data_IF_788577958905
#
_entry.id   IF_788577958905
#
_cell.length_a   1.000
_cell.length_b   1.000
_cell.length_c   1.000
_cell.angle_alpha   90.00
_cell.angle_beta   90.00
_cell.angle_gamma   90.00
#
_symmetry.space_group_name_H-M   'P 1'
#
loop_
_entity.id
_entity.type
_entity.pdbx_description
1 polymer ?
#
# COMPACT_ATOMS: atom_id res chain seq x y z
N UNK A 1 27.07 14.58 3.96
CA UNK A 1 26.31 14.52 5.17
C UNK A 1 25.23 13.55 4.38
N UNK A 2 25.19 11.97 6.03
CA UNK A 2 24.33 11.16 5.75
C UNK A 2 23.04 11.52 6.59
N UNK A 3 21.63 11.36 5.62
CA UNK A 3 20.64 11.52 6.12
C UNK A 3 20.21 10.24 7.10
N UNK A 4 20.00 10.20 8.10
CA UNK A 4 20.13 8.68 9.13
C UNK A 4 18.75 8.68 9.20
N UNK A 5 18.22 7.43 9.47
CA UNK A 5 16.56 6.79 9.71
C UNK A 5 15.99 7.47 10.63
N UNK A 6 16.70 7.83 11.48
CA UNK A 6 15.88 8.26 12.88
C UNK A 6 15.40 9.82 12.33
N UNK A 7 16.38 10.36 11.78
CA UNK A 7 16.18 12.05 11.42
C UNK A 7 14.94 12.23 10.73
N UNK A 8 14.36 10.82 9.96
CA UNK A 8 13.04 11.32 9.20
C UNK A 8 12.07 10.76 10.02
N UNK A 9 12.23 9.66 11.05
CA UNK A 9 11.41 9.46 12.38
C UNK A 9 10.80 10.21 13.06
N UNK A 10 11.87 11.55 13.67
CA UNK A 10 11.98 12.66 14.15
C UNK A 10 11.52 13.86 13.60
N UNK A 11 12.01 13.94 12.85
CA UNK A 11 11.91 15.25 12.16
C UNK A 11 10.91 15.61 11.04
N UNK A 12 10.23 14.47 10.64
CA UNK A 12 9.02 14.46 8.96
C UNK A 12 8.06 13.98 9.43
N UNK A 13 7.34 13.61 10.48
CA UNK A 13 6.36 13.01 10.85
C UNK A 13 5.85 14.75 11.06
N UNK A 14 4.15 14.32 10.10
CA UNK A 14 3.25 15.50 10.31
C UNK A 14 4.46 16.92 8.99
N UNK A 15 5.23 16.82 9.00
CA UNK A 15 5.71 17.78 7.62
C UNK A 15 5.72 17.61 6.33
N UNK A 16 4.24 17.61 6.32
CA UNK A 16 4.05 17.04 4.91
C UNK A 16 4.28 17.41 3.48
N UNK A 17 4.87 18.58 3.59
CA UNK A 17 5.43 19.25 2.58
C UNK A 17 6.94 18.72 1.69
N UNK A 18 7.84 18.34 3.46
CA UNK A 18 8.65 17.40 2.86
C UNK A 18 8.86 16.17 2.22
N UNK A 19 7.60 15.89 2.52
CA UNK A 19 7.51 14.12 2.30
C UNK A 19 7.15 14.32 0.38
N UNK A 20 6.03 15.60 -0.02
CA UNK A 20 5.68 15.70 -0.78
C UNK A 20 6.96 15.62 -2.13
N UNK A 21 7.53 16.81 -1.41
CA UNK A 21 8.41 17.47 -2.41
C UNK A 21 9.86 16.43 -2.22
N UNK A 22 10.25 15.75 -1.49
CA UNK A 22 11.83 15.71 -1.84
C UNK A 22 11.30 13.76 -1.94
N UNK A 23 11.81 13.17 -3.10
CA UNK A 23 11.40 11.96 -4.21
C UNK A 23 12.35 10.83 -3.39
N UNK A 24 13.31 10.91 -2.66
CA UNK A 24 14.83 9.83 -2.79
C UNK A 24 14.32 9.17 -1.70
N UNK A 25 13.83 9.88 0.10
CA UNK A 25 13.75 9.28 1.07
C UNK A 25 12.61 7.75 0.98
N UNK A 26 12.26 7.63 -0.12
CA UNK A 26 10.91 6.20 -0.09
C UNK A 26 12.18 5.10 -0.03
N UNK A 27 12.66 5.70 -1.24
CA UNK A 27 13.56 3.97 -1.89
C UNK A 27 14.55 4.03 0.16
N UNK A 28 15.60 4.54 0.95
CA UNK A 28 15.61 4.53 1.90
C UNK A 28 14.68 3.78 2.62
N UNK A 29 13.33 4.15 2.86
CA UNK A 29 12.66 3.44 4.04
C UNK A 29 12.11 2.28 3.86
N UNK A 30 11.73 2.09 2.28
CA UNK A 30 11.05 0.99 1.65
C UNK A 30 11.79 0.58 0.49
N UNK A 31 13.01 -0.52 0.75
CA UNK A 31 13.80 -1.11 -0.07
C UNK A 31 13.15 -1.98 -0.60
N UNK A 32 13.99 -2.34 -2.34
CA UNK A 32 13.41 -3.68 -2.85
C UNK A 32 14.38 -4.16 -3.34
N UNK A 33 13.87 -5.42 -4.15
CA UNK A 33 15.16 -6.25 -4.34
C UNK A 33 14.96 -5.49 -6.17
N UNK A 34 14.19 -4.68 -6.77
CA UNK A 34 13.77 -3.89 -7.99
C UNK A 34 15.00 -2.71 -7.89
N UNK A 35 15.47 -2.49 -8.89
CA UNK A 35 16.04 -1.01 -9.10
C UNK A 35 14.75 0.27 -9.21
N UNK A 36 14.99 1.23 -8.56
CA UNK A 36 14.41 2.23 -8.50
C UNK A 36 15.41 3.36 -8.81
N UNK A 37 14.61 4.51 -9.33
CA UNK A 37 15.20 5.72 -9.62
C UNK A 37 16.59 6.29 -8.52
N UNK A 38 16.57 5.84 -7.77
CA UNK A 38 17.90 6.42 -6.84
C UNK A 38 18.89 5.68 -6.85
N UNK A 39 19.95 5.59 -7.74
CA UNK A 39 21.10 5.04 -8.00
C UNK A 39 21.51 5.21 -7.04
N UNK A 40 21.94 6.02 -5.68
CA UNK A 40 21.77 5.77 -4.21
C UNK A 40 21.62 4.83 -3.61
N UNK A 41 20.28 4.30 -3.88
CA UNK A 41 19.56 3.51 -2.78
C UNK A 41 19.58 2.12 -3.62
N UNK A 42 20.94 0.88 -3.76
CA UNK A 42 21.11 -0.33 -4.21
C UNK A 42 19.62 -1.45 -4.33
N UNK A 43 19.04 -1.80 -5.14
CA UNK A 43 18.39 -2.94 -5.07
C UNK A 43 19.20 -4.12 -3.62
N UNK A 44 17.99 -4.08 -3.01
CA UNK A 44 18.35 -5.24 -1.77
C UNK A 44 18.93 -6.84 -2.54
N UNK A 45 19.93 -7.19 -2.18
CA UNK A 45 20.23 -8.74 -1.77
C UNK A 45 19.58 -9.53 -1.48
N UNK A 46 19.53 -10.61 -1.59
CA UNK A 46 18.92 -12.22 -0.95
C UNK A 46 19.68 -11.97 0.46
N UNK A 47 20.73 -12.10 0.63
CA UNK A 47 21.76 -12.00 1.71
C UNK A 47 20.90 -10.69 3.09
N UNK A 48 21.04 -9.21 2.37
CA UNK A 48 20.63 -8.19 3.01
C UNK A 48 19.51 -8.18 3.63
N UNK A 49 17.99 -9.32 2.29
CA UNK A 49 17.04 -9.49 3.06
C UNK A 49 16.86 -10.53 4.54
N UNK A 50 17.52 -11.77 4.68
CA UNK A 50 17.65 -12.32 5.28
C UNK A 50 18.78 -11.34 6.52
N UNK A 51 19.13 -10.99 6.75
CA UNK A 51 19.89 -9.84 7.66
C UNK A 51 19.32 -8.93 8.23
N UNK A 52 18.08 -8.22 6.74
CA UNK A 52 17.27 -7.68 7.74
C UNK A 52 16.20 -8.29 8.30
N UNK A 53 15.78 -9.41 7.75
CA UNK A 53 14.31 -10.53 8.37
C UNK A 53 15.18 -11.29 9.68
N UNK A 54 16.53 -10.84 10.03
CA UNK A 54 16.91 -11.57 11.45
C UNK A 54 17.24 -9.91 12.65
N UNK A 55 16.56 -9.19 11.95
CA UNK A 55 17.02 -7.51 13.03
C UNK A 55 15.56 -6.90 13.51
N UNK A 56 15.35 -7.10 14.57
CA UNK A 56 14.44 -6.62 15.29
C UNK A 56 14.17 -5.14 15.51
N UNK A 57 15.02 -4.05 15.08
CA UNK A 57 15.37 -3.20 15.12
C UNK A 57 15.49 -2.38 13.59
N UNK A 58 15.79 -3.37 12.64
CA UNK A 58 15.38 -3.06 11.20
C UNK A 58 13.81 -3.21 11.32
N UNK A 59 13.26 -4.14 11.42
CA UNK A 59 11.79 -4.48 11.23
C UNK A 59 10.63 -3.23 12.17
N UNK A 60 11.40 -2.86 13.32
CA UNK A 60 10.28 -1.54 13.86
C UNK A 60 11.05 -0.44 13.42
N UNK A 61 12.18 0.28 12.49
CA UNK A 61 12.39 0.96 12.42
C UNK A 61 11.26 0.83 10.87
N UNK A 62 11.35 -0.14 9.69
CA UNK A 62 10.31 -0.22 8.70
C UNK A 62 8.85 0.03 9.19
N UNK A 63 8.76 -0.47 10.26
CA UNK A 63 7.10 0.35 10.81
C UNK A 63 7.08 1.58 11.39
N UNK A 64 7.92 1.88 12.15
CA UNK A 64 7.77 3.61 11.82
C UNK A 64 7.82 3.96 10.53
N UNK A 65 8.58 3.33 9.74
CA UNK A 65 8.51 4.17 8.47
C UNK A 65 7.25 4.20 7.65
N UNK A 66 6.78 2.95 7.94
CA UNK A 66 5.25 2.81 7.22
C UNK A 66 3.71 3.34 8.24
N UNK A 67 4.24 3.69 9.99
CA UNK A 67 2.88 4.69 10.30
C UNK A 67 3.17 6.13 9.94
N UNK A 68 4.73 6.73 9.87
CA UNK A 68 5.04 7.85 8.87
C UNK A 68 3.96 7.78 7.61
N UNK A 69 4.57 6.88 6.70
CA UNK A 69 3.77 6.90 5.28
C UNK A 69 2.11 7.13 5.27
N UNK A 70 1.64 5.99 6.16
CA UNK A 70 0.44 6.29 6.55
C UNK A 70 -0.44 7.43 6.57
N UNK A 71 0.33 8.06 7.77
CA UNK A 71 -0.71 9.40 8.20
C UNK A 71 -0.29 10.38 6.96
N UNK A 72 0.93 10.27 6.60
CA UNK A 72 1.41 10.80 5.26
C UNK A 72 -0.16 11.20 4.13
N UNK A 73 -0.33 9.82 4.36
CA UNK A 73 -1.69 9.28 3.24
C UNK A 73 -3.24 9.33 4.13
N UNK A 74 -3.03 10.17 5.10
CA UNK A 74 -4.45 10.79 5.89
C UNK A 74 -4.95 8.97 6.12
N UNK A 75 -3.97 8.53 6.57
CA UNK A 75 -4.11 6.60 7.27
C UNK A 75 -3.69 6.64 8.34
N UNK A 76 -4.51 5.70 8.80
CA UNK A 76 -3.27 5.22 10.75
C UNK A 76 -3.87 3.67 10.38
N UNK A 77 -2.67 3.44 11.28
CA UNK A 77 -2.48 1.64 11.57
C UNK A 77 -3.29 2.07 13.19
N UNK A 78 -4.61 1.47 12.87
CA UNK A 78 -5.33 0.99 13.54
C UNK A 78 -4.54 -0.63 14.72
N UNK A 79 -4.36 -1.42 14.19
CA UNK A 79 -3.84 -2.40 14.80
C UNK A 79 -2.43 -2.78 14.38
N UNK A 80 -1.78 -2.86 15.26
CA UNK A 80 -0.48 -3.42 14.76
C UNK A 80 -0.20 -5.00 14.37
N UNK A 81 -1.02 -5.91 15.58
CA UNK A 81 -1.00 -7.06 15.04
C UNK A 81 -1.60 -7.68 13.87
N UNK A 82 -2.57 -7.10 13.68
CA UNK A 82 -3.27 -7.32 12.81
C UNK A 82 -3.08 -6.69 10.86
N UNK A 83 -2.70 -5.60 10.90
CA UNK A 83 -2.26 -4.74 9.64
C UNK A 83 -3.45 -3.87 9.78
N UNK A 84 -4.48 -3.75 10.48
CA UNK A 84 -5.87 -3.29 10.03
C UNK A 84 -5.32 -1.35 10.04
N UNK A 85 -5.80 -0.94 9.28
CA UNK A 85 -5.87 0.40 9.09
C UNK A 85 -7.44 1.36 8.78
N UNK A 86 -7.68 2.45 9.06
CA UNK A 86 -8.40 3.55 9.07
C UNK A 86 -8.14 4.83 8.57
N UNK A 87 -9.17 5.46 8.23
CA UNK A 87 -9.07 6.75 8.11
C UNK A 87 -8.03 7.87 9.22
N UNK A 88 -7.27 8.47 9.10
CA UNK A 88 -6.66 9.64 9.92
C UNK A 88 -7.97 10.63 10.14
N UNK A 89 -7.54 11.59 10.87
CA UNK A 89 -8.76 12.93 11.42
C UNK A 89 -8.29 13.90 10.48
N UNK A 90 -7.31 14.04 9.80
CA UNK A 90 -6.39 14.79 8.34
C UNK A 90 -6.68 14.00 6.95
N UNK A 91 -7.50 12.80 7.13
CA UNK A 91 -8.12 12.32 5.73
C UNK A 91 -8.28 13.41 4.98
N UNK A 92 -9.01 14.17 5.26
CA UNK A 92 -9.76 15.28 4.16
C UNK A 92 -8.40 15.43 2.72
N UNK A 93 -8.00 16.28 3.95
CA UNK A 93 -6.88 17.29 3.15
C UNK A 93 -5.75 16.44 2.49
N UNK A 94 -5.43 14.58 2.94
CA UNK A 94 -4.14 13.63 2.60
C UNK A 94 -5.30 13.61 1.33
N UNK A 95 -5.94 13.27 1.03
CA UNK A 95 -6.41 12.01 0.29
C UNK A 95 -6.88 13.38 -0.95
N UNK A 96 -6.94 14.60 -0.78
CA UNK A 96 -7.31 15.63 -1.78
C UNK A 96 -6.02 15.73 -2.45
N UNK A 97 -4.83 15.92 -1.65
CA UNK A 97 -3.46 15.64 -1.96
C UNK A 97 -2.83 14.76 -2.80
N UNK A 98 -3.17 13.26 -2.66
CA UNK A 98 -3.35 12.11 -2.80
C UNK A 98 -4.13 11.82 -4.49
N UNK A 99 -5.04 12.43 -4.71
CA UNK A 99 -5.54 12.50 -5.94
C UNK A 99 -4.85 13.34 -6.76
N UNK A 100 -4.64 14.25 -6.38
CA UNK A 100 -3.63 15.55 -7.26
C UNK A 100 -1.89 15.21 -7.31
N UNK A 101 -1.86 14.28 -6.68
CA UNK A 101 -0.09 13.58 -6.90
C UNK A 101 0.56 12.20 -7.15
N UNK A 102 -0.31 11.70 -8.47
CA UNK A 102 -0.03 10.53 -8.77
C UNK A 102 1.09 9.47 -8.71
N UNK A 103 2.13 10.33 -8.48
CA UNK A 103 3.19 9.48 -8.12
C UNK A 103 3.14 8.92 -7.03
N UNK A 104 2.60 9.42 -5.73
CA UNK A 104 2.18 8.80 -4.52
C UNK A 104 1.70 7.18 -4.60
N UNK A 105 1.27 6.59 -6.07
CA UNK A 105 0.47 5.45 -6.19
C UNK A 105 1.98 4.96 -6.73
N UNK A 106 3.22 5.11 -7.05
CA UNK A 106 3.68 4.46 -7.21
C UNK A 106 4.83 4.59 -5.84
N UNK A 107 4.96 5.14 -4.94
CA UNK A 107 5.55 4.91 -3.37
C UNK A 107 4.41 4.32 -3.13
N UNK A 108 3.35 3.79 -2.55
CA UNK A 108 2.36 3.27 -1.98
C UNK A 108 2.68 1.79 -2.67
N UNK A 109 3.10 1.61 -3.69
CA UNK A 109 3.38 -0.18 -4.67
C UNK A 109 4.50 -0.48 -3.83
N UNK A 110 5.31 0.36 -3.88
CA UNK A 110 6.99 0.31 -3.32
C UNK A 110 6.69 0.01 -1.10
N UNK A 111 6.15 0.60 -0.91
CA UNK A 111 5.56 0.46 0.19
C UNK A 111 5.09 -1.14 0.11
N UNK A 112 3.53 -1.35 -0.33
CA UNK A 112 3.95 -2.80 -0.25
C UNK A 112 4.61 -3.89 -0.68
N UNK A 113 5.23 -3.49 -1.73
CA UNK A 113 5.79 -4.60 -2.23
C UNK A 113 7.16 -4.75 -0.95
N UNK A 114 7.74 -3.41 -0.29
CA UNK A 114 8.81 -3.88 0.48
C UNK A 114 8.19 -4.11 1.87
N UNK A 115 6.95 -4.49 2.28
CA UNK A 115 6.22 -4.91 3.35
C UNK A 115 6.27 -6.51 3.24
N UNK A 116 5.63 -6.57 2.35
CA UNK A 116 5.49 -8.25 1.78
C UNK A 116 7.21 -9.00 2.05
N UNK A 117 8.17 -7.95 1.56
CA UNK A 117 9.51 -8.71 1.32
C UNK A 117 10.36 -8.43 2.67
N UNK A 118 10.33 -7.66 3.62
CA UNK A 118 10.62 -7.49 5.18
C UNK A 118 9.52 -7.50 6.42
N UNK A 119 9.28 -8.62 6.08
CA UNK A 119 8.46 -9.26 6.90
C UNK A 119 7.33 -8.71 7.82
N UNK A 120 6.37 -7.72 6.95
CA UNK A 120 4.83 -7.64 7.52
C UNK A 120 3.72 -7.85 6.20
N UNK A 121 3.71 -8.98 5.60
CA UNK A 121 3.15 -9.66 4.90
C UNK A 121 1.44 -9.40 5.16
N UNK A 122 1.11 -9.49 6.42
CA UNK A 122 0.02 -9.28 7.03
C UNK A 122 -0.73 -8.01 7.01
N UNK A 123 0.36 -7.06 6.56
CA UNK A 123 0.07 -5.46 6.74
C UNK A 123 -0.57 -5.10 5.23
N UNK A 124 -0.21 -6.03 3.90
CA UNK A 124 -0.43 -5.37 2.34
C UNK A 124 -1.96 -5.60 2.28
N UNK A 125 -2.70 -6.85 2.71
CA UNK A 125 -4.10 -7.41 2.24
C UNK A 125 -4.76 -5.87 3.04
N UNK A 126 -5.03 -5.73 4.15
CA UNK A 126 -5.62 -4.77 4.74
C UNK A 126 -5.76 -3.20 4.49
N UNK A 127 -3.83 -3.11 3.75
CA UNK A 127 -4.01 -1.76 3.28
C UNK A 127 -4.63 -1.26 2.00
N UNK A 128 -4.69 -2.57 1.16
CA UNK A 128 -5.21 -2.76 -0.10
C UNK A 128 -6.58 -2.43 -0.23
N UNK A 129 -7.27 -3.44 1.02
CA UNK A 129 -8.81 -3.23 1.06
C UNK A 129 -9.22 -1.85 1.16
N UNK A 130 -8.55 -1.66 2.08
CA UNK A 130 -8.48 0.07 2.86
C UNK A 130 -8.88 1.09 0.68
N UNK A 131 -7.57 0.88 0.18
CA UNK A 131 -7.60 1.46 -1.11
C UNK A 131 -8.89 1.21 -2.01
N UNK A 132 -9.29 -0.11 -2.17
CA UNK A 132 -10.29 -0.46 -2.72
C UNK A 132 -12.07 -0.39 -1.93
N UNK A 133 -11.61 0.02 -0.58
CA UNK A 133 -13.45 0.87 -0.25
C UNK A 133 -13.22 2.10 -0.47
N UNK A 134 -12.03 2.75 -0.36
CA UNK A 134 -11.90 4.62 -0.91
C UNK A 134 -12.04 4.66 -2.16
N UNK A 135 -11.89 3.66 -3.41
CA UNK A 135 -11.84 4.25 -4.62
C UNK A 135 -13.18 3.43 -5.40
N UNK A 136 -13.48 2.48 -4.79
CA UNK A 136 -14.92 2.01 -5.21
C UNK A 136 -16.12 2.04 -4.87
N UNK A 137 -16.04 2.16 -3.33
CA UNK A 137 -17.12 2.10 -2.36
C UNK A 137 -17.60 4.02 -1.91
N UNK A 138 -16.56 4.47 -1.51
CA UNK A 138 -16.61 5.96 -0.82
C UNK A 138 -16.21 6.59 -2.07
N UNK A 139 -15.71 6.22 -3.88
CA UNK A 139 -15.22 6.96 -4.28
C UNK A 139 -14.40 8.49 -3.96
N UNK A 140 -13.77 8.27 -2.63
CA UNK A 140 -13.12 9.34 -2.54
C UNK A 140 -11.57 9.73 -2.67
N UNK A 141 -10.87 8.44 -3.45
CA UNK A 141 -9.98 8.31 -3.94
C UNK A 141 -9.97 7.78 -5.61
N UNK A 142 -10.78 8.79 -6.50
CA UNK A 142 -10.82 8.71 -7.82
C UNK A 142 -9.29 8.33 -8.72
N UNK A 143 -8.40 8.98 -8.07
CA UNK A 143 -7.03 9.12 -8.60
C UNK A 143 -5.90 8.55 -8.17
N UNK A 144 -6.51 7.10 -7.51
CA UNK A 144 -6.01 5.68 -6.96
C UNK A 144 -6.57 5.43 -7.20
N UNK A 145 -7.90 4.52 -7.94
CA UNK A 145 -8.47 3.68 -8.58
C UNK A 145 -8.06 2.81 -9.40
N UNK A 146 -7.30 3.15 -10.82
CA UNK A 146 -6.20 2.36 -11.83
C UNK A 146 -4.88 1.85 -10.96
N UNK A 147 -4.43 2.31 -9.99
CA UNK A 147 -3.27 1.60 -9.18
C UNK A 147 -3.65 0.79 -7.96
N UNK A 148 -5.23 1.11 -7.19
CA UNK A 148 -5.64 0.00 -6.48
C UNK A 148 -6.24 -1.53 -7.81
N UNK A 149 -6.52 -1.10 -8.44
CA UNK A 149 -6.63 -2.36 -9.18
C UNK A 149 -5.70 -3.13 -10.00
N UNK A 150 -5.10 -2.43 -10.95
CA UNK A 150 -3.83 -2.76 -11.65
C UNK A 150 -2.06 -3.47 -10.99
N UNK A 151 -1.92 -2.28 -9.44
CA UNK A 151 -0.34 -2.29 -8.87
C UNK A 151 -1.29 -3.19 -8.08
N UNK A 152 -1.57 -2.24 -6.51
CA UNK A 152 -1.63 -2.60 -5.42
C UNK A 152 -2.61 -4.14 -5.26
N UNK A 153 -3.09 -4.51 -5.56
CA UNK A 153 -4.13 -6.12 -5.62
C UNK A 153 -2.90 -7.02 -5.56
N UNK A 154 -2.36 -6.75 -6.69
CA UNK A 154 -0.77 -7.75 -6.59
C UNK A 154 0.13 -7.69 -6.16
N UNK A 155 0.46 -6.75 -5.58
CA UNK A 155 1.63 -6.52 -4.55
C UNK A 155 1.76 -7.72 -3.60
N UNK A 156 -0.04 -7.80 -3.19
CA UNK A 156 -0.34 -8.95 -2.13
C UNK A 156 0.32 -9.98 -1.97
N UNK A 157 1.12 -10.54 -1.02
CA UNK A 157 1.57 -12.21 -1.65
C UNK A 157 1.26 -13.15 -1.33
N UNK A 158 -0.18 -13.26 -0.24
CA UNK A 158 -0.93 -13.90 -0.15
C UNK A 158 -1.91 -14.61 -0.89
N UNK A 159 -1.42 -15.38 -1.83
CA UNK A 159 -2.89 -15.70 -2.32
C UNK A 159 -4.48 -15.89 -2.21
N UNK A 160 -4.82 -16.65 -1.16
CA UNK A 160 -6.06 -16.54 -0.48
C UNK A 160 -6.31 -15.23 -0.22
N UNK A 161 -6.10 -13.96 0.22
CA UNK A 161 -6.73 -12.84 0.94
C UNK A 161 -6.45 -11.77 -0.57
N UNK A 162 -5.27 -11.70 -1.88
CA UNK A 162 -5.87 -11.28 -2.62
C UNK A 162 -6.95 -12.06 -3.75
N UNK A 163 -6.83 -12.80 -3.63
CA UNK A 163 -8.60 -13.63 -4.24
C UNK A 163 -9.62 -12.96 -3.58
N UNK A 164 -9.19 -13.03 -2.27
CA UNK A 164 -10.77 -12.14 -1.45
C UNK A 164 -10.71 -10.64 -1.96
N UNK A 165 -9.84 -10.25 -2.18
CA UNK A 165 -9.80 -8.76 -2.58
C UNK A 165 -10.05 -8.25 -3.93
N UNK A 166 -9.51 -9.57 -4.75
CA UNK A 166 -10.03 -9.48 -6.19
C UNK A 166 -11.59 -9.93 -6.14
N UNK A 167 -12.20 -10.81 -5.11
CA UNK A 167 -13.77 -10.33 -5.27
C UNK A 167 -14.46 -9.45 -4.33
N UNK A 168 -13.91 -8.90 -3.75
CA UNK A 168 -14.21 -7.34 -3.26
C UNK A 168 -14.67 -6.29 -4.42
N UNK A 169 -13.18 -6.11 -4.91
CA UNK A 169 -13.24 -5.64 -6.48
C UNK A 169 -14.15 -5.69 -7.31
N UNK A 170 -14.37 -6.75 -7.77
CA UNK A 170 -15.83 -7.44 -8.24
C UNK A 170 -16.80 -6.97 -7.98
N UNK A 171 -17.36 -6.78 -6.70
CA UNK A 171 -18.43 -6.94 -6.18
C UNK A 171 -19.13 -5.57 -6.15
N UNK A 172 -17.90 -4.58 -6.14
CA UNK A 172 -18.00 -3.13 -6.14
C UNK A 172 -17.74 -1.98 -7.24
N UNK A 173 -17.21 -3.14 -8.04
CA UNK A 173 -16.96 -2.24 -9.36
C UNK A 173 -18.49 -2.13 -10.27
N UNK A 174 -18.28 -1.02 -10.86
CA UNK A 174 -19.37 -0.47 -11.59
C UNK A 174 -19.60 -1.96 -12.96
N UNK A 175 -20.79 -1.77 -12.98
CA UNK A 175 -20.71 -2.94 -14.16
C UNK A 175 -20.82 -2.37 -15.49
N UNK A 176 -20.57 -1.12 -16.04
CA UNK A 176 -20.63 -0.96 -17.24
C UNK A 176 -19.74 -0.59 -18.17
N UNK A 177 -18.72 -1.20 -17.11
CA UNK A 177 -17.02 -1.36 -17.45
C UNK A 177 -16.38 -3.04 -17.36
N UNK A 178 -16.23 -3.70 -18.25
CA UNK A 178 -15.20 -4.94 -18.43
C UNK A 178 -14.51 -4.95 -16.89
N UNK A 179 -14.86 -5.81 -16.10
CA UNK A 179 -14.00 -6.53 -14.93
C UNK A 179 -12.74 -6.68 -15.79
N UNK A 180 -11.84 -7.18 -15.50
CA UNK A 180 -10.63 -7.65 -16.33
C UNK A 180 -9.62 -8.32 -15.67
N UNK A 181 -9.78 -8.06 -14.00
CA UNK A 181 -9.06 -8.61 -12.99
C UNK A 181 -9.16 -10.12 -12.69
N UNK A 182 -10.23 -10.35 -13.41
CA UNK A 182 -10.75 -11.86 -12.98
C UNK A 182 -11.14 -12.58 -14.23
N UNK A 183 -10.65 -13.87 -14.18
CA UNK A 183 -11.41 -14.63 -15.78
C UNK A 183 -13.25 -15.05 -15.69
N UNK A 184 -13.52 -14.74 -16.80
CA UNK A 184 -14.97 -14.81 -16.71
C UNK A 184 -15.81 -16.03 -16.32
N UNK A 185 -15.25 -17.25 -16.35
CA UNK A 185 -15.57 -18.38 -15.77
C UNK A 185 -15.80 -18.56 -14.18
N UNK A 186 -14.64 -17.44 -13.29
CA UNK A 186 -14.73 -17.13 -12.00
C UNK A 186 -15.64 -16.10 -11.98
N UNK A 187 -15.78 -15.28 -12.55
CA UNK A 187 -16.95 -14.39 -12.40
C UNK A 187 -18.57 -14.81 -12.43
N UNK A 188 -18.66 -15.22 -13.45
CA UNK A 188 -19.84 -16.23 -13.96
C UNK A 188 -20.46 -17.48 -12.18
N UNK A 189 -19.30 -17.77 -11.87
CA UNK A 189 -19.61 -18.73 -10.36
C UNK A 189 -19.67 -17.96 -9.31
N UNK A 190 -19.45 -16.51 -8.85
CA UNK A 190 -19.34 -15.89 -8.04
C UNK A 190 -20.74 -15.10 -8.20
N UNK A 191 -20.91 -14.48 -9.35
CA UNK A 191 -22.56 -13.94 -9.99
C UNK A 191 -23.68 -14.70 -9.62
N UNK A 192 -23.41 -16.31 -9.54
CA UNK A 192 -24.44 -17.11 -9.56
C UNK A 192 -24.55 -17.71 -7.94
N UNK A 193 -23.38 -16.96 -7.33
CA UNK A 193 -23.48 -17.55 -5.63
C UNK A 193 -24.23 -16.43 -4.45
N UNK A 194 -23.59 -15.35 -5.62
CA UNK A 194 -24.62 -13.47 -4.86
C UNK A 194 -26.40 -13.60 -5.29
N UNK A 195 -26.62 -14.08 -6.60
CA UNK A 195 -28.42 -14.97 -6.45
C UNK A 195 -28.96 -15.82 -5.75
N UNK A 196 -27.97 -16.79 -5.29
CA UNK A 196 -28.60 -17.55 -4.30
C UNK A 196 -28.66 -17.41 -2.55
N UNK A 197 -28.94 -16.37 -2.38
CA UNK A 197 -29.29 -16.07 -0.87
C UNK A 197 -30.50 -15.67 -1.00
N UNK A 198 -31.47 -16.17 -0.19
CA UNK A 198 -32.88 -15.75 0.27
C UNK A 198 -33.29 -14.56 0.43
#
# INVERSE_FOLDING_TARGET
SGIYIHTFHSDWFERYHKLESVHTYIQWLFPLQEPGMNYRAPPLTRQEIRAFLGSDLAKRNLLKSYKLMLDFYGIRLENERTGAVKRAPNWAERFQNLNMNTHNNLRITRILKSLGTLGYPHYQAPLVRFFLEETLVHQTLPGVKDSALNYFLFAVLDKRQRRKLVRFAYSSYDQDQPFVWCPRNLQRGWSRSSSAKP
#
